data_IF_878308945577
#
_entry.id   IF_878308945577
#
_cell.length_a   1.000
_cell.length_b   1.000
_cell.length_c   1.000
_cell.angle_alpha   90.00
_cell.angle_beta   90.00
_cell.angle_gamma   90.00
#
_symmetry.space_group_name_H-M   'P 1'
#
loop_
_entity.id
_entity.type
_entity.pdbx_description
1 polymer ?
#
# COMPACT_ATOMS: atom_id res chain seq x y z
N UNK A 1 -39.74 3.28 -70.70
CA UNK A 1 -38.92 2.38 -70.40
C UNK A 1 -37.56 2.53 -69.31
N UNK A 2 -37.09 3.23 -70.00
CA UNK A 2 -35.52 3.49 -69.38
C UNK A 2 -35.34 4.31 -68.02
N UNK A 3 -36.20 5.15 -67.77
CA UNK A 3 -36.38 5.91 -66.80
C UNK A 3 -36.99 5.15 -65.55
N UNK A 4 -37.97 4.41 -65.40
CA UNK A 4 -38.47 3.58 -64.27
C UNK A 4 -37.09 2.96 -63.77
N UNK A 5 -36.24 2.50 -65.00
CA UNK A 5 -35.50 1.25 -64.29
C UNK A 5 -33.83 2.37 -63.57
N UNK A 6 -33.49 3.50 -64.02
CA UNK A 6 -32.63 3.93 -63.50
C UNK A 6 -33.24 4.65 -61.81
N UNK A 7 -34.55 4.99 -61.53
CA UNK A 7 -35.33 5.09 -60.23
C UNK A 7 -34.86 3.99 -59.74
N UNK A 8 -35.25 3.16 -59.74
CA UNK A 8 -35.38 1.55 -59.08
C UNK A 8 -33.81 1.15 -59.01
N UNK A 9 -32.87 1.73 -59.85
CA UNK A 9 -31.35 1.61 -59.11
C UNK A 9 -30.63 2.75 -58.23
N UNK A 10 -31.55 4.03 -58.05
CA UNK A 10 -30.99 4.80 -57.43
C UNK A 10 -31.25 4.61 -56.29
N UNK A 11 -32.63 4.27 -55.77
CA UNK A 11 -33.35 3.61 -54.91
C UNK A 11 -32.91 2.20 -53.78
N UNK A 12 -32.23 1.10 -54.88
CA UNK A 12 -30.90 -0.08 -54.37
C UNK A 12 -30.39 0.65 -53.68
N UNK A 13 -29.72 1.59 -54.08
CA UNK A 13 -28.10 2.27 -53.82
C UNK A 13 -28.32 2.70 -52.26
N UNK A 14 -29.51 3.38 -52.18
CA UNK A 14 -29.45 4.68 -51.54
C UNK A 14 -30.21 3.11 -50.05
N UNK A 15 -30.72 2.03 -50.03
CA UNK A 15 -30.83 1.27 -49.37
C UNK A 15 -29.84 0.85 -49.22
N UNK A 16 -29.28 0.25 -50.07
CA UNK A 16 -27.66 -0.59 -49.33
C UNK A 16 -26.89 0.45 -49.16
N UNK A 17 -26.42 1.42 -48.94
CA UNK A 17 -25.73 2.63 -48.38
C UNK A 17 -26.45 2.67 -46.72
N UNK A 18 -28.05 2.24 -46.56
CA UNK A 18 -28.66 2.54 -45.28
C UNK A 18 -28.37 1.44 -44.90
N UNK A 19 -28.30 0.55 -45.54
CA UNK A 19 -27.96 -0.97 -44.66
C UNK A 19 -26.96 -0.98 -44.05
N UNK A 20 -25.60 -0.55 -45.07
CA UNK A 20 -24.50 -0.77 -44.54
C UNK A 20 -24.01 0.01 -43.52
N UNK A 21 -24.50 1.24 -43.42
CA UNK A 21 -24.85 2.27 -42.18
C UNK A 21 -24.96 1.39 -41.01
N UNK A 22 -26.69 1.00 -40.93
CA UNK A 22 -27.24 0.18 -40.18
C UNK A 22 -26.26 -0.74 -39.32
N UNK A 23 -25.26 -1.72 -40.29
CA UNK A 23 -24.48 -2.73 -39.57
C UNK A 23 -23.39 -1.95 -39.18
N UNK A 24 -23.12 -1.20 -39.70
CA UNK A 24 -21.31 -0.20 -39.01
C UNK A 24 -21.89 0.22 -37.60
N UNK A 25 -23.37 0.52 -37.11
CA UNK A 25 -23.44 0.99 -35.89
C UNK A 25 -23.76 -0.18 -35.30
N UNK A 26 -24.59 -0.90 -35.35
CA UNK A 26 -24.87 -2.37 -34.76
C UNK A 26 -23.17 -2.65 -34.28
N UNK A 27 -22.13 -2.72 -35.24
CA UNK A 27 -20.92 -3.31 -34.98
C UNK A 27 -20.28 -2.51 -33.79
N UNK A 28 -20.17 -1.16 -34.26
CA UNK A 28 -19.29 -0.65 -33.28
C UNK A 28 -20.79 -0.77 -31.25
N UNK A 29 -21.83 -0.76 -31.90
CA UNK A 29 -22.77 -1.18 -30.13
C UNK A 29 -21.97 -2.34 -29.53
N UNK A 30 -21.73 -3.40 -30.53
CA UNK A 30 -21.19 -4.71 -30.04
C UNK A 30 -19.90 -4.88 -29.82
N UNK A 31 -19.04 -4.06 -30.37
CA UNK A 31 -17.61 -3.30 -29.96
C UNK A 31 -17.62 -3.38 -28.26
N UNK A 32 -18.64 -1.66 -28.30
CA UNK A 32 -18.58 -1.27 -26.65
C UNK A 32 -19.72 -1.65 -25.63
N UNK A 33 -20.22 -3.10 -26.09
CA UNK A 33 -20.78 -3.77 -25.30
C UNK A 33 -20.29 -4.78 -24.87
N UNK A 34 -19.38 -5.32 -26.22
CA UNK A 34 -18.42 -6.35 -25.75
C UNK A 34 -17.25 -5.74 -24.65
N UNK A 35 -16.88 -4.49 -24.88
CA UNK A 35 -15.59 -3.45 -24.21
C UNK A 35 -16.29 -3.07 -22.67
N UNK A 36 -17.34 -3.31 -22.88
CA UNK A 36 -18.15 -2.82 -21.49
C UNK A 36 -18.15 -4.35 -20.49
N UNK A 37 -18.58 -5.47 -21.13
CA UNK A 37 -18.64 -6.72 -20.64
C UNK A 37 -17.67 -7.42 -20.02
N UNK A 38 -16.60 -7.10 -20.89
CA UNK A 38 -15.12 -7.27 -20.59
C UNK A 38 -14.72 -6.48 -19.42
N UNK A 39 -15.05 -5.53 -19.10
CA UNK A 39 -14.91 -4.54 -17.92
C UNK A 39 -15.32 -4.81 -17.01
N UNK A 40 -16.72 -5.60 -17.09
CA UNK A 40 -17.55 -6.26 -15.70
C UNK A 40 -17.10 -7.33 -15.86
N UNK A 41 -17.04 -8.59 -16.47
CA UNK A 41 -16.53 -10.19 -15.95
C UNK A 41 -14.54 -10.01 -15.36
N UNK A 42 -14.05 -8.70 -15.85
CA UNK A 42 -12.40 -8.66 -15.62
C UNK A 42 -12.71 -8.10 -14.07
N UNK A 43 -13.36 -7.28 -13.51
CA UNK A 43 -13.26 -6.64 -11.87
C UNK A 43 -13.09 -8.13 -11.21
N UNK A 44 -11.65 -8.06 -11.29
CA UNK A 44 -11.34 -8.87 -10.03
C UNK A 44 -11.54 -8.94 -8.85
N UNK A 45 -11.88 -8.14 -8.44
CA UNK A 45 -12.96 -7.38 -7.30
C UNK A 45 -14.03 -8.19 -6.76
N UNK A 46 -14.94 -8.51 -8.24
CA UNK A 46 -16.08 -9.68 -7.85
C UNK A 46 -16.17 -10.94 -7.76
N UNK A 47 -14.77 -11.80 -8.15
CA UNK A 47 -14.58 -12.93 -8.00
C UNK A 47 -13.74 -13.17 -6.71
N UNK A 48 -13.27 -12.22 -6.01
CA UNK A 48 -12.23 -12.54 -4.99
C UNK A 48 -12.50 -11.49 -3.53
N UNK A 49 -13.59 -10.51 -4.43
CA UNK A 49 -13.95 -10.61 -2.41
C UNK A 49 -13.24 -8.79 -2.16
N UNK A 50 -12.56 -8.89 -3.07
CA UNK A 50 -11.00 -7.31 -3.12
C UNK A 50 -11.79 -5.95 -3.10
N UNK A 51 -12.14 -5.45 -1.75
CA UNK A 51 -12.66 -3.94 -1.46
C UNK A 51 -11.04 -2.96 -1.83
N UNK A 52 -11.95 -1.62 -2.95
CA UNK A 52 -11.24 -0.84 -2.89
C UNK A 52 -11.83 0.19 -2.32
N UNK A 53 -10.54 1.11 -1.83
CA UNK A 53 -10.94 2.39 -1.05
C UNK A 53 -10.04 3.53 -1.33
N UNK A 54 -10.44 5.14 -1.42
CA UNK A 54 -9.72 6.12 -1.65
C UNK A 54 -8.44 6.15 -0.53
N UNK A 55 -7.20 6.40 -1.04
CA UNK A 55 -6.14 6.11 -0.42
C UNK A 55 -6.57 7.44 0.53
N UNK A 56 -6.45 8.00 2.01
CA UNK A 56 -7.07 8.84 2.01
C UNK A 56 -8.22 9.72 1.56
N UNK A 57 -8.18 11.34 1.56
CA UNK A 57 -9.07 11.50 0.98
C UNK A 57 -8.82 12.52 -0.58
N UNK A 58 -8.03 11.39 -0.78
CA UNK A 58 -7.37 11.51 -2.92
C UNK A 58 -8.07 10.55 -3.33
N UNK A 59 -8.19 11.36 -5.00
CA UNK A 59 -8.46 10.77 -6.07
C UNK A 59 -7.90 8.66 -5.85
N UNK A 60 -6.63 8.40 -5.52
CA UNK A 60 -6.06 7.18 -5.98
C UNK A 60 -7.04 6.36 -4.96
N UNK A 61 -7.84 5.32 -5.81
CA UNK A 61 -8.16 3.97 -5.32
C UNK A 61 -7.28 2.94 -5.28
N UNK A 62 -7.03 2.43 -3.77
CA UNK A 62 -5.77 1.23 -3.47
C UNK A 62 -7.04 -0.14 -3.31
N UNK A 63 -6.64 -1.20 -3.33
CA UNK A 63 -7.08 -2.56 -2.87
C UNK A 63 -6.66 -2.26 -1.22
N UNK A 64 -7.66 -3.04 -0.68
CA UNK A 64 -7.38 -2.73 0.93
C UNK A 64 -6.29 -4.05 1.41
N UNK A 65 -5.91 -4.71 0.71
CA UNK A 65 -4.33 -4.98 0.59
C UNK A 65 -3.62 -4.46 -0.29
N UNK A 66 -2.89 -4.62 0.27
CA UNK A 66 -1.42 -4.46 -0.81
C UNK A 66 -0.11 -5.62 -0.32
N UNK A 67 0.74 -5.30 -1.39
CA UNK A 67 1.90 -6.22 -1.54
C UNK A 67 3.45 -5.55 -1.28
N UNK A 68 3.93 -5.82 0.07
CA UNK A 68 5.50 -5.30 0.22
C UNK A 68 6.25 -6.03 0.30
N UNK A 69 7.65 -5.24 -0.17
CA UNK A 69 8.99 -6.27 -1.02
C UNK A 69 9.56 -6.41 0.15
N UNK A 70 9.69 -5.60 1.12
CA UNK A 70 10.70 -5.37 2.45
C UNK A 70 11.45 -6.87 2.59
N UNK A 71 12.29 -7.24 2.97
CA UNK A 71 13.09 -8.29 3.14
C UNK A 71 13.08 -9.30 2.23
N UNK A 72 11.67 -9.76 1.22
CA UNK A 72 11.48 -11.05 0.87
C UNK A 72 12.99 -10.41 -0.82
N UNK A 73 11.93 -9.58 -1.45
CA UNK A 73 12.50 -9.34 -2.66
C UNK A 73 13.92 -8.66 -3.06
N UNK A 74 14.45 -9.85 -3.66
CA UNK A 74 16.69 -9.01 -3.79
C UNK A 74 17.09 -9.42 -2.52
N UNK A 75 15.84 -10.18 -1.92
CA UNK A 75 16.99 -11.32 -0.40
C UNK A 75 16.57 -12.62 -0.02
N UNK A 76 15.31 -12.64 0.92
CA UNK A 76 15.50 -13.90 1.42
C UNK A 76 15.02 -14.90 0.72
N UNK A 77 13.81 -14.51 -0.50
CA UNK A 77 12.96 -15.18 -1.84
C UNK A 77 13.90 -14.74 -3.24
N UNK A 78 13.53 -16.36 -3.87
CA UNK A 78 14.01 -16.16 -5.54
C UNK A 78 13.27 -15.14 -6.17
N UNK A 79 13.87 -14.56 -7.04
CA UNK A 79 13.13 -13.91 -8.47
C UNK A 79 12.24 -14.51 -8.86
N UNK A 80 11.81 -15.59 -8.88
CA UNK A 80 10.96 -16.79 -9.27
C UNK A 80 9.48 -16.85 -8.23
N UNK A 81 10.16 -16.92 -6.98
CA UNK A 81 8.90 -16.90 -5.85
C UNK A 81 8.49 -15.36 -5.88
N UNK A 82 9.47 -13.82 -6.28
CA UNK A 82 8.78 -13.08 -5.93
C UNK A 82 7.65 -12.56 -7.34
N UNK A 83 7.77 -13.20 -8.21
CA UNK A 83 7.21 -12.94 -9.28
C UNK A 83 5.80 -13.96 -9.63
N UNK A 84 5.85 -14.78 -8.77
CA UNK A 84 5.02 -15.65 -7.78
C UNK A 84 3.98 -15.05 -7.18
N UNK A 85 4.67 -14.80 -6.33
CA UNK A 85 3.95 -13.62 -5.34
C UNK A 85 3.14 -12.67 -5.81
N UNK A 86 3.63 -11.82 -6.51
CA UNK A 86 3.13 -10.73 -7.51
C UNK A 86 1.68 -10.93 -8.13
N UNK A 87 2.08 -12.12 -9.03
CA UNK A 87 1.32 -12.39 -9.63
C UNK A 87 -0.13 -13.04 -8.69
N UNK A 88 0.18 -13.98 -7.96
CA UNK A 88 -0.81 -14.03 -6.90
C UNK A 88 -1.52 -12.98 -6.50
N UNK A 89 -1.00 -12.21 -5.81
CA UNK A 89 -1.53 -10.54 -5.59
C UNK A 89 -2.35 -10.15 -6.37
N UNK A 90 -1.64 -9.55 -7.91
CA UNK A 90 -2.55 -9.60 -9.05
C UNK A 90 -3.79 -10.05 -9.61
N UNK A 91 -3.36 -11.34 -9.67
CA UNK A 91 -4.98 -12.39 -9.84
C UNK A 91 -6.23 -12.28 -8.99
N UNK A 92 -5.67 -12.08 -7.57
CA UNK A 92 -6.62 -12.00 -6.78
C UNK A 92 -6.97 -10.53 -6.05
N UNK A 93 -6.78 -9.31 -7.10
CA UNK A 93 -7.91 -7.75 -6.89
C UNK A 93 -6.12 -6.80 -6.09
N UNK A 94 -5.07 -7.25 -5.66
CA UNK A 94 -4.32 -6.46 -5.33
C UNK A 94 -4.15 -5.50 -6.22
N UNK A 95 -4.10 -4.38 -6.21
CA UNK A 95 -3.05 -3.21 -6.95
C UNK A 95 -2.24 -2.19 -6.61
N UNK A 96 -2.16 -2.65 -5.45
CA UNK A 96 -1.24 -1.67 -4.80
C UNK A 96 0.20 -2.56 -4.35
N UNK A 97 1.41 -2.34 -4.56
CA UNK A 97 2.90 -3.09 -4.58
C UNK A 97 3.51 -1.70 -4.16
N UNK A 98 4.33 -2.06 -2.84
CA UNK A 98 4.99 -1.17 -2.41
C UNK A 98 6.80 -1.55 -1.90
N UNK A 99 7.64 -0.76 -2.36
CA UNK A 99 9.35 -0.94 -1.99
C UNK A 99 9.87 -0.04 -1.42
N UNK A 100 11.15 0.35 -1.61
CA UNK A 100 12.25 1.41 -1.33
C UNK A 100 13.78 1.08 -1.94
N UNK A 101 14.30 2.25 -1.79
CA UNK A 101 15.63 2.38 -2.68
C UNK A 101 16.74 1.45 -1.76
N UNK A 102 16.23 1.75 -0.46
CA UNK A 102 17.20 0.66 0.32
C UNK A 102 17.15 -0.56 0.63
N UNK A 103 15.66 -1.48 -0.03
CA UNK A 103 14.99 -2.54 0.08
C UNK A 103 16.23 -3.52 -0.72
N UNK A 104 17.28 -4.34 -0.22
CA UNK A 104 18.18 -5.30 -0.74
C UNK A 104 18.98 -4.05 -1.79
N UNK A 105 19.45 -3.08 -0.93
CA UNK A 105 19.93 -1.96 -1.63
C UNK A 105 19.94 -1.58 -3.26
N UNK A 106 18.24 -1.42 -3.33
CA UNK A 106 18.07 -1.03 -4.81
C UNK A 106 17.52 -2.75 -5.36
N UNK A 107 18.25 -3.80 -5.09
CA UNK A 107 17.27 -5.08 -5.94
C UNK A 107 15.89 -5.32 -5.95
N UNK A 108 15.14 -4.76 -4.79
CA UNK A 108 13.53 -5.26 -4.30
C UNK A 108 13.20 -4.13 -5.74
N UNK A 109 13.45 -2.98 -6.21
CA UNK A 109 13.00 -2.62 -7.11
C UNK A 109 13.53 -3.04 -8.42
N UNK A 110 14.44 -3.42 -8.89
CA UNK A 110 14.89 -4.40 -9.82
C UNK A 110 13.99 -5.40 -10.64
N UNK A 111 13.68 -5.97 -8.75
CA UNK A 111 13.01 -7.41 -9.24
C UNK A 111 11.15 -6.69 -9.74
N UNK A 112 11.02 -5.80 -8.97
CA UNK A 112 9.82 -5.39 -8.86
C UNK A 112 9.22 -4.62 -10.86
N UNK A 113 10.00 -4.15 -10.97
CA UNK A 113 10.04 -3.55 -12.72
C UNK A 113 10.08 -4.37 -13.47
N UNK A 114 11.69 -5.66 -13.60
CA UNK A 114 11.11 -6.74 -14.05
C UNK A 114 10.18 -7.78 -14.09
N UNK A 115 9.07 -7.92 -13.19
CA UNK A 115 8.34 -8.67 -13.09
C UNK A 115 7.04 -7.70 -13.96
N UNK A 116 7.00 -6.68 -13.56
CA UNK A 116 5.59 -5.68 -14.33
C UNK A 116 5.74 -5.52 -15.97
N UNK A 117 7.40 -5.56 -15.71
CA UNK A 117 7.79 -5.65 -17.38
C UNK A 117 7.53 -6.61 -18.11
N UNK A 118 7.93 -7.68 -17.39
CA UNK A 118 7.97 -9.41 -18.29
C UNK A 118 6.22 -9.66 -18.45
N UNK A 119 5.70 -9.53 -17.48
CA UNK A 119 3.47 -9.69 -16.92
C UNK A 119 3.29 -8.84 -17.84
N UNK A 120 3.47 -7.76 -18.51
CA UNK A 120 2.71 -6.99 -19.05
C UNK A 120 1.53 -6.22 -18.87
N UNK A 121 1.53 -6.04 -17.42
CA UNK A 121 0.29 -5.49 -16.84
C UNK A 121 0.65 -4.36 -17.27
N UNK A 122 -0.71 -3.46 -17.72
CA UNK A 122 -0.95 -2.10 -17.71
C UNK A 122 -0.57 -1.28 -16.33
N UNK A 123 -0.07 -0.26 -16.84
CA UNK A 123 1.05 0.77 -15.80
C UNK A 123 -0.41 0.90 -15.23
N UNK A 124 -1.51 1.34 -15.92
CA UNK A 124 -2.45 2.21 -15.41
C UNK A 124 -3.87 0.89 -14.47
N UNK A 125 -3.33 -0.06 -14.45
CA UNK A 125 -3.80 -0.90 -13.58
C UNK A 125 -3.27 -1.23 -12.06
N UNK A 126 -1.82 -0.42 -12.15
CA UNK A 126 -1.30 -0.71 -10.82
C UNK A 126 -1.33 0.59 -9.99
N UNK A 127 -0.70 0.08 -8.79
CA UNK A 127 -0.92 1.46 -7.69
C UNK A 127 0.87 0.93 -7.16
N UNK A 128 2.25 1.83 -7.72
CA UNK A 128 3.25 1.29 -7.17
C UNK A 128 3.95 2.64 -6.33
N UNK A 129 4.45 2.04 -5.28
CA UNK A 129 5.16 3.06 -4.31
C UNK A 129 6.34 2.68 -4.16
N UNK A 130 7.12 3.60 -4.09
CA UNK A 130 8.73 3.82 -3.57
C UNK A 130 9.05 4.40 -1.87
N UNK A 131 9.85 4.31 -1.53
CA UNK A 131 10.12 5.87 -0.66
C UNK A 131 12.04 5.80 -0.66
N UNK A 132 11.83 6.93 -0.27
CA UNK A 132 13.15 7.56 -0.22
C UNK A 132 13.60 8.13 0.91
N UNK A 133 15.23 7.84 1.57
CA UNK A 133 15.95 8.29 2.40
C UNK A 133 17.41 8.07 2.52
N UNK A 134 17.29 6.41 2.37
CA UNK A 134 19.04 5.70 2.18
C UNK A 134 19.21 5.41 0.91
N UNK A 135 19.73 5.69 -0.26
CA UNK A 135 20.29 5.59 -1.68
C UNK A 135 21.31 5.31 -1.86
N UNK A 136 22.66 5.28 -0.74
CA UNK A 136 23.65 5.00 -0.58
C UNK A 136 24.57 5.36 0.39
N UNK A 137 26.18 5.20 0.07
CA UNK A 137 27.15 4.56 1.12
C UNK A 137 27.21 7.02 1.59
N UNK A 138 27.21 7.84 0.41
CA UNK A 138 28.04 9.03 0.49
C UNK A 138 27.08 9.83 1.48
N UNK A 139 27.52 10.71 2.02
CA UNK A 139 26.90 11.63 2.82
C UNK A 139 25.45 12.68 2.55
N UNK A 140 25.64 12.68 0.98
CA UNK A 140 24.37 13.28 0.00
C UNK A 140 23.35 12.27 -0.93
N UNK A 141 23.56 10.83 -0.17
CA UNK A 141 22.78 9.58 -0.58
C UNK A 141 22.01 8.97 0.06
N UNK A 142 21.98 9.96 1.13
CA UNK A 142 20.56 10.07 2.54
C UNK A 142 20.40 11.14 2.94
N UNK A 143 18.90 11.22 3.62
CA UNK A 143 17.83 12.03 3.73
C UNK A 143 16.99 12.45 3.24
N UNK A 144 16.38 13.38 3.63
CA UNK A 144 15.38 13.95 2.90
C UNK A 144 15.98 15.62 1.82
N UNK A 145 16.82 16.21 1.74
CA UNK A 145 17.43 16.80 0.83
C UNK A 145 16.77 17.12 -0.48
N UNK A 146 16.52 18.22 -1.18
CA UNK A 146 16.22 18.05 -2.47
C UNK A 146 17.03 17.71 -3.71
N UNK A 147 18.21 17.32 -3.08
CA UNK A 147 19.59 16.88 -3.56
C UNK A 147 19.09 15.38 -3.87
N UNK A 148 18.63 14.94 -2.56
CA UNK A 148 18.53 13.09 -2.32
C UNK A 148 17.20 12.33 -3.01
N UNK A 149 16.62 13.46 -2.26
CA UNK A 149 14.93 13.42 -3.21
C UNK A 149 14.96 13.09 -4.76
N UNK A 150 15.23 13.62 -5.39
CA UNK A 150 15.36 14.04 -6.64
C UNK A 150 15.95 12.79 -7.39
N UNK A 151 17.39 12.78 -6.75
CA UNK A 151 18.52 11.97 -7.16
C UNK A 151 18.18 10.43 -7.04
N UNK A 152 17.64 9.84 -6.08
CA UNK A 152 17.17 8.88 -5.40
C UNK A 152 15.70 8.47 -6.29
N UNK A 153 14.83 9.06 -6.10
CA UNK A 153 13.58 8.92 -6.81
C UNK A 153 14.00 8.38 -8.41
N UNK A 154 15.14 9.61 -9.52
CA UNK A 154 15.29 8.99 -10.45
C UNK A 154 16.24 7.78 -10.48
N UNK A 155 16.98 7.78 -9.79
CA UNK A 155 17.68 6.17 -9.69
C UNK A 155 16.43 4.94 -9.06
N UNK A 156 15.47 5.25 -8.60
CA UNK A 156 14.43 4.35 -8.67
C UNK A 156 13.87 3.65 -9.21
N UNK A 157 13.47 4.50 -10.25
CA UNK A 157 12.59 4.64 -11.23
C UNK A 157 13.59 4.06 -12.70
N UNK A 158 14.81 4.55 -12.91
CA UNK A 158 15.43 3.18 -13.44
C UNK A 158 15.35 1.99 -13.17
N UNK A 159 15.73 1.83 -11.72
CA UNK A 159 15.65 -0.05 -11.08
C UNK A 159 14.49 -0.38 -11.55
N UNK A 160 13.57 0.65 -11.43
CA UNK A 160 11.74 -0.16 -11.69
C UNK A 160 11.74 0.03 -13.26
N UNK A 161 12.43 0.70 -13.94
CA UNK A 161 11.89 0.38 -15.06
C UNK A 161 10.46 1.53 -15.75
N UNK A 162 10.41 2.14 -14.98
CA UNK A 162 8.98 3.22 -15.03
C UNK A 162 9.09 4.52 -15.06
N UNK A 163 8.25 4.98 -16.02
CA UNK A 163 8.91 6.85 -16.05
C UNK A 163 8.19 7.38 -14.62
N UNK A 164 7.18 6.97 -13.71
CA UNK A 164 6.82 7.10 -12.65
C UNK A 164 6.06 6.16 -11.49
N UNK A 165 6.23 6.54 -10.23
CA UNK A 165 5.53 5.85 -9.44
C UNK A 165 4.39 6.76 -8.79
N UNK A 166 3.30 6.08 -8.74
CA UNK A 166 2.01 6.87 -8.12
C UNK A 166 2.24 7.90 -6.60
N UNK A 167 2.65 6.58 -5.64
CA UNK A 167 3.41 7.67 -4.14
C UNK A 167 4.65 7.31 -4.32
N UNK A 168 5.42 8.64 -3.72
CA UNK A 168 6.53 8.78 -3.71
C UNK A 168 6.83 8.70 -2.12
N UNK A 169 7.40 7.97 -1.48
CA UNK A 169 6.99 8.15 0.50
C UNK A 169 8.70 8.94 1.15
N UNK A 170 8.77 9.76 1.82
CA UNK A 170 9.84 9.97 3.02
C UNK A 170 10.06 9.01 3.50
N UNK A 171 10.81 8.18 3.40
CA UNK A 171 10.86 6.81 4.56
C UNK A 171 10.47 6.89 6.28
N UNK A 172 11.62 7.93 6.25
CA UNK A 172 11.49 8.29 7.61
C UNK A 172 11.57 10.06 7.73
N UNK A 173 11.05 10.75 9.04
CA UNK A 173 11.59 11.79 9.18
C UNK A 173 13.00 11.90 9.27
N UNK A 174 13.61 13.11 8.16
CA UNK A 174 15.01 13.44 8.42
C UNK A 174 15.65 14.39 9.79
N UNK A 175 15.92 13.81 10.33
CA UNK A 175 16.48 14.75 12.12
C UNK A 175 17.76 14.71 11.58
N UNK A 176 18.64 14.78 10.36
CA UNK A 176 19.99 15.68 10.39
C UNK A 176 19.88 16.96 10.36
N UNK A 177 18.90 17.31 10.03
CA UNK A 177 18.76 19.00 10.06
C UNK A 177 17.53 19.25 10.58
N UNK A 178 17.92 20.06 11.66
CA UNK A 178 19.09 20.53 12.24
C UNK A 178 19.44 19.64 13.61
N UNK A 179 20.74 19.95 14.17
CA UNK A 179 20.55 19.14 15.43
C UNK A 179 20.12 19.21 16.40
N UNK A 180 20.25 18.46 17.38
CA UNK A 180 19.30 18.23 18.89
C UNK A 180 19.51 19.56 19.29
N UNK A 181 18.89 20.67 19.72
CA UNK A 181 19.10 21.85 20.39
C UNK A 181 19.46 22.93 19.20
N UNK A 182 18.76 22.57 18.23
CA UNK A 182 18.50 23.85 17.20
C UNK A 182 17.16 24.33 17.40
N UNK A 183 17.10 25.95 17.23
CA UNK A 183 16.09 26.56 17.47
C UNK A 183 14.94 26.10 16.35
N UNK A 184 13.45 25.94 16.85
CA UNK A 184 12.46 25.38 16.22
C UNK A 184 12.23 26.29 14.63
N UNK A 185 12.62 27.22 14.44
CA UNK A 185 13.03 27.89 13.37
C UNK A 185 13.68 27.18 12.15
N UNK A 186 14.43 26.19 12.72
CA UNK A 186 15.49 25.41 11.59
C UNK A 186 15.01 23.95 10.78
N UNK A 187 13.70 23.93 11.85
CA UNK A 187 12.75 22.67 11.50
C UNK A 187 11.80 23.16 10.37
N UNK A 188 11.23 24.51 10.60
CA UNK A 188 10.74 24.62 9.43
C UNK A 188 11.35 24.65 8.02
N UNK A 189 12.35 25.30 8.16
CA UNK A 189 12.95 25.39 6.58
C UNK A 189 13.43 24.17 5.89
N UNK A 190 13.27 22.85 6.81
CA UNK A 190 13.42 21.74 6.17
C UNK A 190 12.39 20.95 5.56
N UNK A 191 11.21 21.28 6.59
CA UNK A 191 9.95 20.87 5.96
C UNK A 191 9.20 21.48 4.42
N UNK A 192 10.17 22.82 4.93
CA UNK A 192 9.46 22.91 3.48
C UNK A 192 10.76 22.82 2.13
N UNK A 193 11.94 22.83 2.49
CA UNK A 193 12.59 21.71 1.06
C UNK A 193 12.31 20.47 1.03
N UNK A 194 11.73 19.97 2.00
CA UNK A 194 11.33 18.20 1.61
C UNK A 194 9.79 18.65 0.58
N UNK A 195 8.62 19.44 1.03
CA UNK A 195 7.82 19.51 0.76
C UNK A 195 7.78 20.10 -0.67
N UNK A 196 8.94 21.29 -1.26
CA UNK A 196 9.02 21.95 -2.65
C UNK A 196 9.81 20.90 -3.29
N UNK A 197 10.52 20.00 -2.64
CA UNK A 197 10.88 18.23 -4.00
C UNK A 197 10.14 17.69 -4.31
N UNK A 198 9.37 17.32 -2.97
CA UNK A 198 8.32 16.51 -3.50
C UNK A 198 7.50 17.19 -4.51
N UNK A 199 6.66 18.03 -4.43
CA UNK A 199 5.83 18.53 -5.01
C UNK A 199 6.74 19.00 -6.41
N UNK A 200 8.37 19.23 -6.58
CA UNK A 200 9.05 19.39 -7.87
C UNK A 200 8.88 18.07 -8.50
N UNK A 201 8.86 16.90 -7.84
CA UNK A 201 8.97 15.50 -8.25
C UNK A 201 7.33 14.91 -9.43
N UNK A 202 6.73 15.89 -8.80
CA UNK A 202 5.17 15.32 -8.95
C UNK A 202 4.67 16.11 -10.36
N UNK A 203 5.16 17.31 -10.31
CA UNK A 203 5.28 18.18 -11.55
C UNK A 203 5.83 18.30 -12.24
N UNK A 204 7.23 17.51 -12.20
CA UNK A 204 8.02 16.57 -13.42
C UNK A 204 7.55 15.22 -14.12
N UNK A 205 6.63 15.27 -13.26
CA UNK A 205 5.33 13.51 -13.66
C UNK A 205 6.49 12.49 -13.47
N UNK A 206 7.69 12.70 -12.48
CA UNK A 206 8.19 11.73 -11.61
C UNK A 206 7.21 10.58 -10.45
N UNK A 207 6.43 11.27 -10.03
CA UNK A 207 5.14 10.66 -9.10
C UNK A 207 3.61 11.02 -9.42
N UNK A 208 2.59 10.73 -8.98
CA UNK A 208 1.33 10.94 -9.33
C UNK A 208 1.18 11.92 -7.62
N UNK A 209 1.27 11.08 -6.44
CA UNK A 209 1.29 11.94 -5.27
C UNK A 209 2.51 11.63 -4.38
N UNK A 210 2.50 12.47 -2.70
CA UNK A 210 3.46 11.86 -2.22
C UNK A 210 3.05 11.56 -0.54
N UNK A 211 3.58 11.15 -0.07
CA UNK A 211 2.95 10.50 1.57
C UNK A 211 4.55 10.54 2.13
N UNK A 212 3.93 10.38 3.62
CA UNK A 212 4.90 9.95 5.00
C UNK A 212 4.92 8.76 5.32
N UNK A 213 6.30 8.77 5.89
CA UNK A 213 6.28 7.04 6.47
C UNK A 213 7.27 7.22 8.13
N UNK A 214 6.57 7.11 9.03
CA UNK A 214 6.58 7.11 10.80
C UNK A 214 6.78 8.46 11.03
N UNK A 215 6.33 9.24 9.88
CA UNK A 215 5.93 10.71 10.47
C UNK A 215 5.17 10.77 11.98
N UNK A 216 5.78 12.03 12.66
CA UNK A 216 4.51 12.61 14.07
C UNK A 216 3.68 12.92 12.96
N UNK A 217 2.15 13.17 13.53
CA UNK A 217 1.30 14.13 13.63
C UNK A 217 1.32 15.41 13.21
N UNK A 218 2.20 15.78 14.07
CA UNK A 218 3.30 17.44 14.44
C UNK A 218 3.50 17.41 13.07
N UNK A 219 4.99 16.92 12.40
CA UNK A 219 5.45 16.67 11.56
C UNK A 219 4.72 16.95 10.16
N UNK A 220 3.50 15.91 10.29
CA UNK A 220 2.77 15.95 8.55
C UNK A 220 2.39 17.22 8.50
N UNK A 221 1.60 17.75 9.80
CA UNK A 221 1.08 18.90 9.84
C UNK A 221 1.65 20.55 9.49
N UNK A 222 2.72 19.87 10.31
CA UNK A 222 3.72 21.07 9.33
C UNK A 222 4.08 21.01 7.89
N UNK A 223 4.33 20.11 7.10
CA UNK A 223 4.16 19.58 5.81
C UNK A 223 2.75 20.31 5.22
N UNK A 224 1.70 20.01 6.06
CA UNK A 224 0.39 20.38 5.11
C UNK A 224 0.30 21.93 5.06
N UNK A 225 1.00 22.69 6.66
CA UNK A 225 0.99 24.18 6.70
C UNK A 225 1.87 24.59 5.67
N UNK A 226 3.28 24.53 5.53
CA UNK A 226 4.27 24.50 4.39
C UNK A 226 3.29 24.49 2.84
N UNK A 227 2.70 23.16 2.73
CA UNK A 227 2.02 23.40 1.00
C UNK A 227 1.00 24.50 1.13
N UNK A 228 0.14 24.53 2.06
CA UNK A 228 -0.98 25.58 2.26
C UNK A 228 -0.34 27.08 1.98
N UNK A 229 0.45 27.21 2.77
CA UNK A 229 1.55 28.65 2.87
C UNK A 229 2.29 29.06 1.58
N UNK A 230 2.76 28.18 0.74
CA UNK A 230 3.37 28.01 -0.22
C UNK A 230 2.93 27.51 -1.56
N UNK A 231 1.69 27.27 -1.66
CA UNK A 231 0.80 26.70 -2.83
C UNK A 231 1.44 25.67 -2.87
N UNK A 232 2.00 24.67 -2.35
CA UNK A 232 2.35 23.32 -3.05
C UNK A 232 1.43 22.07 -2.60
N UNK A 233 1.78 21.16 -2.96
CA UNK A 233 1.38 19.74 -2.54
C UNK A 233 1.52 19.14 -1.50
N UNK A 234 0.07 19.03 -0.65
CA UNK A 234 0.21 18.55 0.14
C UNK A 234 0.82 16.83 0.26
N UNK A 235 1.05 16.28 1.19
CA UNK A 235 1.11 15.09 1.25
C UNK A 235 -0.46 13.91 1.62
N UNK A 236 -0.63 12.98 0.45
CA UNK A 236 -2.09 11.74 0.71
C UNK A 236 -2.13 10.87 2.10
N UNK A 237 -1.25 10.59 2.46
CA UNK A 237 -0.73 9.10 3.24
C UNK A 237 0.18 9.37 3.94
N UNK A 238 0.07 8.45 4.69
CA UNK A 238 1.36 8.41 5.95
C UNK A 238 1.27 6.96 6.45
N UNK A 239 2.23 5.96 5.92
CA UNK A 239 2.94 5.12 5.85
C UNK A 239 3.38 4.28 7.46
N UNK A 240 2.15 3.60 8.25
CA UNK A 240 2.67 3.51 9.64
C UNK A 240 2.25 2.25 10.22
N UNK A 241 3.03 1.90 11.21
CA UNK A 241 3.16 0.45 11.66
C UNK A 241 1.71 0.45 12.70
N UNK A 242 1.26 -0.92 12.40
CA UNK A 242 -0.40 -0.96 13.19
C UNK A 242 -0.59 -2.45 12.93
N UNK A 243 -0.47 -3.20 13.91
CA UNK A 243 -0.64 -4.21 14.45
C UNK A 243 -1.35 -4.67 15.80
N UNK A 244 -1.94 -5.36 16.13
CA UNK A 244 -2.36 -6.02 17.89
C UNK A 244 -1.59 -5.01 18.63
N UNK A 245 -0.38 -5.56 18.64
CA UNK A 245 0.88 -4.78 19.81
C UNK A 245 1.18 -3.43 19.09
N UNK A 246 0.30 -2.26 18.16
CA UNK A 246 1.25 -1.49 17.94
C UNK A 246 -0.31 -0.52 17.65
N UNK A 247 -0.65 0.33 18.39
CA UNK A 247 -1.76 0.38 17.85
C UNK A 247 -2.47 2.38 18.31
N UNK A 248 -1.51 3.05 18.86
CA UNK A 248 -1.85 4.26 19.31
C UNK A 248 -1.81 5.13 18.62
N UNK A 249 -0.72 5.25 17.09
CA UNK A 249 -0.60 6.73 16.63
C UNK A 249 -2.16 6.41 15.21
N UNK A 250 -2.53 4.75 14.58
CA UNK A 250 -3.40 4.51 13.84
C UNK A 250 -4.53 4.60 14.02
N UNK A 251 -5.07 4.12 15.79
CA UNK A 251 -6.03 4.42 16.29
C UNK A 251 -6.49 5.77 16.76
N UNK A 252 -5.68 6.74 17.13
CA UNK A 252 -5.74 8.16 17.47
C UNK A 252 -5.57 9.27 16.91
N UNK A 253 -4.18 8.97 16.31
CA UNK A 253 -3.70 10.45 15.93
C UNK A 253 -4.06 10.31 13.96
N UNK A 254 -3.66 9.11 13.06
CA UNK A 254 -4.07 9.41 12.04
C UNK A 254 -5.57 9.83 11.55
N UNK A 255 -6.70 9.23 12.59
CA UNK A 255 -8.41 9.37 12.27
C UNK A 255 -8.48 10.92 12.21
N UNK A 256 -7.91 11.90 13.49
CA UNK A 256 -7.62 13.18 13.56
C UNK A 256 -7.34 14.08 12.25
N UNK A 257 -6.12 13.33 12.13
CA UNK A 257 -4.86 13.95 10.36
C UNK A 257 -6.48 14.03 9.54
N UNK A 258 -7.12 12.83 9.39
CA UNK A 258 -7.99 12.59 8.15
C UNK A 258 -8.60 13.17 8.25
N UNK A 259 -9.17 13.40 8.92
CA UNK A 259 -10.45 14.57 9.58
C UNK A 259 -10.31 15.87 8.95
N UNK A 260 -8.88 16.37 9.69
CA UNK A 260 -8.51 17.66 9.24
C UNK A 260 -7.56 18.11 7.86
N UNK A 261 -7.24 17.27 7.66
CA UNK A 261 -6.46 17.54 6.19
C UNK A 261 -6.30 16.42 5.32
N UNK A 262 -7.14 15.22 5.16
CA UNK A 262 -7.61 14.43 4.50
C UNK A 262 -6.28 13.60 4.05
N UNK A 263 -5.24 13.10 4.94
CA UNK A 263 -4.36 12.14 4.71
C UNK A 263 -4.94 11.01 5.21
N UNK A 264 -4.73 10.14 4.62
CA UNK A 264 -5.17 8.48 4.61
C UNK A 264 -3.89 7.87 5.53
N UNK A 265 -4.45 6.68 6.12
CA UNK A 265 -3.03 5.30 6.31
C UNK A 265 -2.92 4.40 5.40
N UNK A 266 -1.88 4.30 5.29
CA UNK A 266 -1.45 3.05 4.36
C UNK A 266 -0.47 1.93 5.64
N UNK A 267 -0.94 0.90 6.71
CA UNK A 267 0.00 0.74 7.57
C UNK A 267 0.85 -1.01 6.89
N UNK A 268 1.78 -0.65 7.70
CA UNK A 268 2.51 -2.14 7.54
C UNK A 268 3.29 -2.89 9.02
N UNK A 269 3.46 -3.84 8.77
CA UNK A 269 3.88 -5.51 8.89
C UNK A 269 2.85 -5.29 9.89
N UNK A 270 1.55 -6.13 9.78
CA UNK A 270 -0.03 -6.38 10.01
C UNK A 270 0.43 -7.29 10.90
N UNK A 271 1.59 -8.22 11.09
CA UNK A 271 1.92 -9.50 11.55
C UNK A 271 2.96 -9.39 12.22
N UNK A 272 3.13 -8.19 12.85
CA UNK A 272 4.59 -7.53 13.64
C UNK A 272 5.76 -8.77 12.83
N UNK A 273 6.45 -8.38 11.78
CA UNK A 273 7.46 -9.20 11.05
C UNK A 273 7.15 -10.41 11.61
N UNK A 274 5.60 -11.10 11.43
CA UNK A 274 6.01 -13.01 11.66
C UNK A 274 5.55 -13.09 13.33
N UNK A 275 5.76 -11.89 14.00
CA UNK A 275 5.54 -12.81 15.33
C UNK A 275 4.35 -13.27 15.61
N UNK A 276 2.97 -12.77 14.89
CA UNK A 276 1.99 -12.98 15.27
C UNK A 276 1.34 -13.84 14.88
N UNK A 277 1.93 -14.26 13.98
CA UNK A 277 1.40 -16.13 13.45
C UNK A 277 1.80 -17.06 14.54
N UNK A 278 2.38 -17.05 15.93
CA UNK A 278 2.50 -18.07 16.85
C UNK A 278 3.94 -18.58 16.20
N UNK A 279 4.34 -18.62 15.34
CA UNK A 279 5.11 -19.51 14.86
C UNK A 279 6.81 -19.13 15.79
N UNK A 280 6.87 -18.32 17.19
CA UNK A 280 8.00 -18.32 17.67
C UNK A 280 7.76 -18.53 18.96
N UNK A 281 6.31 -19.73 19.09
CA UNK A 281 5.99 -20.05 20.50
C UNK A 281 7.53 -21.18 21.05
N UNK A 282 7.75 -21.69 20.39
CA UNK A 282 8.79 -22.96 20.98
C UNK A 282 10.60 -22.48 20.25
N UNK A 283 10.54 -21.25 20.22
CA UNK A 283 11.81 -20.25 19.94
C UNK A 283 12.24 -19.90 18.64
N UNK A 284 13.02 -19.71 17.99
CA UNK A 284 13.09 -19.22 16.76
C UNK A 284 13.20 -20.45 15.44
N UNK A 285 12.49 -20.80 15.06
CA UNK A 285 12.52 -21.48 13.54
C UNK A 285 13.48 -21.28 12.18
N UNK A 286 14.11 -22.33 11.91
CA UNK A 286 14.77 -21.69 11.20
C UNK A 286 14.20 -21.79 9.78
N UNK A 287 14.97 -21.06 8.83
CA UNK A 287 14.82 -19.88 7.53
C UNK A 287 13.08 -19.28 8.13
N UNK A 288 12.89 -18.97 9.21
CA UNK A 288 12.11 -17.96 10.08
C UNK A 288 13.43 -16.17 9.61
N UNK A 289 11.91 -15.11 9.16
CA UNK A 289 12.74 -13.69 9.25
C UNK A 289 14.07 -13.75 11.09
N UNK A 290 13.73 -13.76 12.14
CA UNK A 290 14.39 -13.65 12.71
C UNK A 290 15.73 -14.47 12.97
N UNK A 291 15.92 -15.51 11.94
CA UNK A 291 16.95 -16.57 11.98
C UNK A 291 17.48 -15.63 10.96
N UNK A 292 17.59 -14.76 10.02
CA UNK A 292 18.28 -14.21 8.88
C UNK A 292 18.89 -13.30 9.72
N UNK A 293 20.13 -13.42 8.62
CA UNK A 293 21.76 -12.48 9.25
C UNK A 293 20.83 -11.05 8.74
N UNK A 294 21.18 -10.46 9.85
CA UNK A 294 21.02 -8.70 10.09
C UNK A 294 19.81 -8.49 10.67
N UNK A 295 19.27 -9.98 11.49
CA UNK A 295 17.44 -9.40 12.27
C UNK A 295 17.53 -9.96 13.03
N UNK A 296 18.67 -9.56 14.06
CA UNK A 296 19.34 -9.80 15.90
C UNK A 296 18.46 -8.82 16.51
N UNK A 297 17.92 -8.05 16.05
CA UNK A 297 17.14 -7.28 17.04
C UNK A 297 15.74 -8.05 16.79
N UNK A 298 15.19 -8.71 16.01
CA UNK A 298 13.85 -9.17 15.98
C UNK A 298 14.03 -10.41 16.62
N UNK A 299 15.20 -11.25 16.47
CA UNK A 299 15.13 -12.37 17.68
C UNK A 299 15.50 -11.68 19.18
N UNK A 300 16.22 -10.30 19.58
CA UNK A 300 15.74 -9.81 20.77
C UNK A 300 14.69 -9.60 21.27
N UNK A 301 13.95 -8.95 20.12
CA UNK A 301 13.07 -8.33 20.73
C UNK A 301 11.61 -9.52 20.87
N UNK A 302 12.05 -10.35 19.83
CA UNK A 302 10.92 -11.97 20.41
C UNK A 302 10.80 -12.86 21.41
N UNK A 303 12.79 -12.36 22.07
CA UNK A 303 12.74 -13.48 23.22
C UNK A 303 13.03 -12.50 24.30
N UNK A 304 12.53 -11.23 24.09
CA UNK A 304 12.57 -10.53 25.64
C UNK A 304 11.12 -10.44 26.05
N UNK A 305 11.32 -10.11 27.43
CA UNK A 305 10.09 -10.20 28.42
C UNK A 305 8.80 -10.20 27.89
N UNK A 306 8.82 -8.74 27.04
CA UNK A 306 7.63 -7.91 26.29
C UNK A 306 7.43 -9.17 24.84
N UNK A 307 8.06 -9.27 24.71
CA UNK A 307 7.96 -10.43 23.26
C UNK A 307 7.22 -12.10 23.74
N UNK A 308 8.04 -12.41 25.24
CA UNK A 308 7.04 -13.49 25.64
C UNK A 308 5.75 -12.89 26.28
N UNK A 309 5.36 -11.83 26.88
CA UNK A 309 3.93 -11.40 26.66
C UNK A 309 3.17 -11.31 25.96
N UNK A 310 3.86 -11.24 24.88
CA UNK A 310 3.09 -11.25 23.64
C UNK A 310 2.20 -12.37 22.96
N UNK A 311 3.48 -13.44 23.08
CA UNK A 311 3.10 -14.60 23.13
C UNK A 311 2.01 -15.20 23.58
N UNK A 312 2.14 -14.80 24.84
CA UNK A 312 1.28 -15.60 25.67
C UNK A 312 -0.22 -14.90 25.19
N UNK A 313 -0.64 -14.17 25.07
CA UNK A 313 -1.56 -13.38 24.63
C UNK A 313 -1.91 -13.86 23.27
N UNK A 314 -1.16 -13.74 22.31
CA UNK A 314 -1.31 -14.90 21.23
C UNK A 314 -1.64 -16.32 21.21
N UNK A 315 -2.18 -17.10 22.68
CA UNK A 315 -2.79 -18.36 22.60
C UNK A 315 -4.19 -18.21 22.86
N UNK A 316 -4.33 -16.80 23.78
CA UNK A 316 -5.47 -16.30 23.47
C UNK A 316 -6.60 -16.17 22.78
N UNK A 317 -5.51 -15.52 21.73
CA UNK A 317 -6.69 -14.78 20.67
C UNK A 317 -6.56 -16.23 19.86
N UNK A 318 -5.57 -17.22 20.05
CA UNK A 318 -5.50 -18.19 18.76
C UNK A 318 -7.22 -19.13 18.80
N UNK A 319 -7.28 -19.11 20.12
CA UNK A 319 -9.12 -19.64 20.76
C UNK A 319 -10.04 -18.37 20.04
N UNK A 320 -10.24 -17.36 19.66
CA UNK A 320 -10.71 -16.56 19.39
C UNK A 320 -11.08 -16.95 18.38
N UNK A 321 -9.55 -17.65 17.17
CA UNK A 321 -9.32 -17.27 15.61
C UNK A 321 -9.96 -18.82 15.26
N UNK A 322 -10.09 -19.89 16.18
CA UNK A 322 -10.44 -21.03 16.11
C UNK A 322 -11.94 -20.99 15.92
N UNK A 323 -12.34 -20.27 17.15
CA UNK A 323 -14.30 -20.02 16.61
C UNK A 323 -14.46 -19.81 15.85
N UNK A 324 -13.95 -18.70 14.76
CA UNK A 324 -14.14 -17.74 13.97
C UNK A 324 -14.04 -18.65 12.37
N UNK A 325 -13.52 -19.98 12.52
CA UNK A 325 -12.70 -20.72 11.58
C UNK A 325 -11.60 -20.37 10.77
N UNK A 326 -10.79 -18.87 11.25
CA UNK A 326 -9.63 -18.31 10.75
C UNK A 326 -8.48 -18.81 11.16
N UNK A 327 -7.07 -18.73 10.38
CA UNK A 327 -6.15 -18.68 11.27
C UNK A 327 -5.40 -17.23 11.98
N UNK A 328 -4.62 -17.36 12.97
CA UNK A 328 -4.35 -16.16 13.83
C UNK A 328 -3.33 -14.94 12.22
N UNK A 329 -3.13 -15.65 11.83
CA UNK A 329 -2.63 -14.39 10.65
C UNK A 329 -4.17 -13.71 9.80
N UNK A 330 -4.84 -14.45 9.82
CA UNK A 330 -6.12 -14.11 8.77
C UNK A 330 -6.98 -13.08 9.94
N UNK A 331 -6.80 -13.23 10.93
CA UNK A 331 -7.42 -12.46 12.36
C UNK A 331 -7.29 -11.30 12.02
N UNK A 332 -5.55 -11.26 12.86
CA UNK A 332 -4.76 -9.90 12.29
C UNK A 332 -4.81 -9.17 11.92
N UNK A 333 -4.76 -9.84 10.57
CA UNK A 333 -5.20 -9.04 9.15
C UNK A 333 -6.63 -7.89 9.09
N UNK A 334 -7.40 -8.96 9.27
CA UNK A 334 -8.70 -8.36 9.19
C UNK A 334 -9.12 -7.66 10.34
N UNK A 335 -8.58 -7.57 11.69
CA UNK A 335 -8.39 -6.82 12.79
C UNK A 335 -7.79 -5.35 12.08
N UNK A 336 -7.00 -5.64 11.50
CA UNK A 336 -5.90 -4.55 10.88
C UNK A 336 -6.97 -3.52 10.06
N UNK A 337 -8.05 -4.21 8.91
CA UNK A 337 -9.02 -3.58 8.34
C UNK A 337 -10.01 -3.58 8.53
N UNK A 338 -10.32 -3.40 9.77
CA UNK A 338 -11.73 -3.44 10.68
C UNK A 338 -12.32 -1.31 10.61
N UNK A 339 -10.46 -0.64 10.72
CA UNK A 339 -10.42 0.22 11.23
C UNK A 339 -10.97 1.11 9.72
N UNK A 340 -12.04 1.89 9.25
CA UNK A 340 -12.21 2.31 7.92
C UNK A 340 -11.16 3.14 7.83
N UNK A 341 -10.99 4.05 8.78
CA UNK A 341 -9.64 4.74 8.71
C UNK A 341 -8.26 4.21 7.78
N UNK A 342 -8.31 3.44 8.19
CA UNK A 342 -7.09 2.20 7.49
C UNK A 342 -7.48 1.97 5.68
N UNK A 343 -6.48 2.87 4.72
CA UNK A 343 -7.11 2.33 3.68
C UNK A 343 -6.66 1.37 3.09
N UNK A 344 -5.39 0.99 3.45
CA UNK A 344 -4.86 -0.22 3.34
C UNK A 344 -3.79 -0.90 3.76
N UNK A 345 -3.34 -2.47 4.26
CA UNK A 345 -2.59 -3.33 4.75
C UNK A 345 -1.74 -3.44 4.14
N UNK A 346 -0.43 -3.26 3.93
CA UNK A 346 0.83 -3.97 3.35
C UNK A 346 1.15 -5.29 3.72
N UNK A 347 0.94 -6.29 2.79
CA UNK A 347 1.53 -7.93 3.65
C UNK A 347 2.86 -7.87 3.29
N UNK A 348 3.28 -8.96 3.91
CA UNK A 348 4.75 -9.15 3.63
C UNK A 348 4.77 -11.06 3.53
N UNK A 349 5.25 -11.70 2.63
CA UNK A 349 5.10 -13.12 2.30
C UNK A 349 6.62 -13.95 1.79
N UNK A 350 7.35 -14.43 2.45
CA UNK A 350 8.27 -15.59 2.02
C UNK A 350 8.00 -16.54 1.13
N UNK A 351 6.44 -16.89 0.83
CA UNK A 351 5.99 -17.97 0.17
C UNK A 351 4.67 -18.17 -0.09
N UNK A 352 3.78 -18.61 -1.22
CA UNK A 352 2.89 -18.46 -1.76
C UNK A 352 1.79 -18.80 -1.20
N UNK A 353 1.99 -19.90 -0.15
CA UNK A 353 1.15 -20.52 0.91
C UNK A 353 0.47 -19.12 1.98
N UNK A 354 1.59 -18.27 2.29
CA UNK A 354 1.53 -17.52 3.43
C UNK A 354 0.89 -16.55 2.81
N UNK A 355 0.65 -15.89 1.68
CA UNK A 355 0.17 -14.92 0.81
C UNK A 355 -1.24 -15.37 0.68
N UNK A 356 -1.24 -16.54 -0.08
CA UNK A 356 -2.68 -16.89 0.10
C UNK A 356 -3.90 -17.31 1.36
N UNK A 357 -3.33 -17.35 2.18
CA UNK A 357 -3.46 -17.60 3.66
C UNK A 357 -3.61 -16.39 4.37
N UNK A 358 -3.14 -15.08 3.60
CA UNK A 358 -3.00 -13.68 4.34
C UNK A 358 -4.19 -12.99 3.58
N UNK A 359 -4.44 -13.46 2.46
CA UNK A 359 -5.93 -12.62 1.27
C UNK A 359 -6.85 -13.42 1.79
N UNK A 360 -7.04 -14.64 2.88
CA UNK A 360 -8.09 -14.90 3.06
C UNK A 360 -8.73 -14.18 4.57
N UNK A 361 -7.83 -13.04 4.93
CA UNK A 361 -8.37 -12.42 6.31
C UNK A 361 -9.54 -11.29 5.48
N UNK A 362 -9.78 -11.15 4.25
CA UNK A 362 -10.61 -10.66 3.58
C UNK A 362 -12.43 -11.41 3.84
N UNK A 363 -12.17 -12.79 3.98
CA UNK A 363 -13.52 -13.60 5.03
C UNK A 363 -13.25 -13.37 6.11
N UNK A 364 -12.97 -12.95 6.57
CA UNK A 364 -12.92 -13.07 8.53
C UNK A 364 -13.48 -11.23 8.43
N UNK A 365 -13.30 -10.37 7.90
CA UNK A 365 -13.35 -8.83 8.04
C UNK A 365 -14.67 -8.79 8.52
N UNK A 366 -16.31 -9.59 7.76
CA UNK A 366 -17.70 -9.43 7.78
C UNK A 366 -17.96 -10.06 9.26
N UNK A 367 -16.83 -11.21 10.32
CA UNK A 367 -17.17 -11.94 11.16
C UNK A 367 -16.92 -10.95 12.45
N UNK A 368 -15.94 -9.79 12.40
CA UNK A 368 -15.44 -9.08 13.16
C UNK A 368 -16.59 -8.33 13.91
N UNK A 369 -17.45 -9.12 14.80
CA UNK A 369 -18.30 -8.24 15.49
C UNK A 369 -17.70 -7.56 16.65
N UNK A 370 -18.92 -6.48 17.15
CA UNK A 370 -18.56 -5.56 18.14
C UNK A 370 -17.59 -6.73 19.51
N UNK A 371 -18.44 -7.58 19.76
CA UNK A 371 -18.00 -8.19 20.52
C UNK A 371 -17.07 -9.20 20.76
N UNK A 372 -16.45 -9.82 19.41
CA UNK A 372 -15.31 -10.36 19.17
C UNK A 372 -14.14 -9.09 19.39
N UNK A 373 -14.29 -7.95 18.70
CA UNK A 373 -13.64 -7.04 19.01
C UNK A 373 -12.93 -6.34 20.45
N UNK A 374 -14.38 -6.77 21.23
CA UNK A 374 -14.46 -6.26 22.68
C UNK A 374 -13.25 -7.50 23.36
N UNK A 375 -13.79 -8.60 23.24
CA UNK A 375 -12.71 -9.61 24.00
C UNK A 375 -11.72 -9.82 23.65
N UNK A 376 -11.16 -9.14 22.19
CA UNK A 376 -9.59 -8.67 21.38
C UNK A 376 -8.87 -7.45 22.42
N UNK A 377 -9.75 -6.82 22.60
CA UNK A 377 -9.66 -5.61 23.37
C UNK A 377 -9.31 -6.12 24.88
N UNK A 378 -9.73 -6.90 25.48
CA UNK A 378 -9.82 -7.57 26.69
C UNK A 378 -8.36 -8.47 26.99
N UNK A 379 -8.20 -9.09 26.08
CA UNK A 379 -6.74 -10.04 25.86
C UNK A 379 -5.43 -9.52 25.65
N UNK A 380 -5.67 -7.85 24.69
CA UNK A 380 -4.51 -7.08 24.49
C UNK A 380 -4.45 -6.22 25.52
N UNK A 381 -5.35 -5.69 26.37
CA UNK A 381 -4.89 -5.01 27.08
C UNK A 381 -4.74 -3.16 27.23
N UNK A 382 -4.49 -2.72 25.57
CA UNK A 382 -3.75 -1.96 25.12
C UNK A 382 -5.00 -1.11 24.42
N UNK A 383 -5.85 -1.30 24.32
CA UNK A 383 -6.76 -0.29 23.89
C UNK A 383 -6.21 0.81 23.91
N UNK A 384 -5.84 2.11 22.53
CA UNK A 384 -5.48 3.55 23.13
C UNK A 384 -6.46 4.25 23.57
N UNK A 385 -5.99 5.15 24.36
CA UNK A 385 -7.00 6.14 25.29
C UNK A 385 -7.44 7.18 24.33
N UNK A 386 -8.97 7.50 23.64
CA UNK A 386 -9.78 8.63 22.88
C UNK A 386 -10.25 9.41 24.03
N UNK A 387 -9.49 10.85 23.22
CA UNK A 387 -10.03 11.55 24.26
C UNK A 387 -11.71 11.78 24.69
N UNK A 388 -12.27 11.52 23.66
CA UNK A 388 -13.63 11.64 23.08
C UNK A 388 -14.63 10.81 23.89
N UNK A 389 -14.16 9.46 24.74
CA UNK A 389 -14.79 8.61 25.86
C UNK A 389 -15.32 9.58 26.76
N UNK A 390 -14.60 10.51 27.23
CA UNK A 390 -15.03 11.11 28.09
C UNK A 390 -16.31 12.45 28.54
N UNK A 391 -17.08 12.46 27.14
CA UNK A 391 -18.11 12.83 27.02
C UNK A 391 -19.70 12.40 26.93
N UNK A 392 -19.50 11.46 27.58
CA UNK A 392 -20.54 10.67 28.28
C UNK A 392 -21.01 10.73 29.96
#
# INVERSE_FOLDING_TARGET
MVARSVGQMALRKQQQQQQQLLQLQLQQQQQQQQQMMISLRETTAANTGMKYRNLGKSGLRVSCLGLGTWVTFGGQITDEMAEQLMTIAYENGINLFDTAEVYAAGKAEVILGNIIKKKGWRRSSLVITTKIYWGGKAETERGLSRKHIIEGLKTSLQRLQLDYVDVVFANRPDTNTPMEGAPFSCRAFIIEEIVRAMTYVINQGMSMYWGTSRWSAMEIMEAYSVARQFNLIPPVCEQAEYHLFQREKVEVQLPELYHKIGVGAMTWSPLACGIITGKYEDGIPMYSRASLKGYQWLKERITSEEGRRQQAKLKEILMVAERLGCTLPQLSIAWCLRNEGVSSVLLGASNTEQLIENLGAIQVLPKLTAQVVTELDSILGNKPYNKKDYRC
#
